data_IF_415110008001
#
_entry.id   IF_415110008001
#
_cell.length_a   1.000
_cell.length_b   1.000
_cell.length_c   1.000
_cell.angle_alpha   90.00
_cell.angle_beta   90.00
_cell.angle_gamma   90.00
#
_symmetry.space_group_name_H-M   'P 1'
#
loop_
_entity.id
_entity.type
_entity.pdbx_description
1 polymer ?
#
# COMPACT_ATOMS: atom_id res chain seq x y z
N UNK A 1 0.89 -22.07 -75.53
CA UNK A 1 1.55 -21.99 -73.70
C UNK A 1 0.37 -21.82 -72.87
N UNK A 2 -0.56 -20.92 -73.55
CA UNK A 2 -1.61 -19.79 -72.79
C UNK A 2 -2.54 -21.03 -72.54
N UNK A 3 -2.95 -21.95 -72.81
CA UNK A 3 -4.01 -23.39 -72.08
C UNK A 3 -3.63 -23.90 -71.13
N UNK A 4 -2.10 -24.06 -71.00
CA UNK A 4 -1.59 -25.27 -69.99
C UNK A 4 -1.44 -23.79 -68.75
N UNK A 5 -0.84 -23.28 -68.82
CA UNK A 5 -0.98 -21.93 -67.66
C UNK A 5 -2.41 -21.20 -67.18
N UNK A 6 -3.53 -21.49 -67.81
CA UNK A 6 -5.01 -21.46 -67.39
C UNK A 6 -5.41 -22.62 -67.00
N UNK A 7 -4.66 -23.95 -67.20
CA UNK A 7 -4.79 -25.03 -65.71
C UNK A 7 -4.03 -24.86 -65.19
N UNK A 8 -2.92 -24.55 -65.07
CA UNK A 8 -2.48 -24.65 -63.85
C UNK A 8 -3.34 -23.47 -62.66
N UNK A 9 -3.29 -22.15 -63.32
CA UNK A 9 -3.88 -21.47 -62.26
C UNK A 9 -5.11 -21.92 -61.62
N UNK A 10 -6.04 -22.63 -62.54
CA UNK A 10 -7.84 -23.01 -62.25
C UNK A 10 -7.39 -24.10 -61.10
N UNK A 11 -6.26 -24.91 -61.39
CA UNK A 11 -5.79 -26.34 -60.50
C UNK A 11 -5.34 -25.54 -58.95
N UNK A 12 -4.26 -24.20 -59.19
CA UNK A 12 -4.11 -23.78 -57.56
C UNK A 12 -5.21 -22.84 -57.48
N UNK A 13 -6.18 -22.56 -58.22
CA UNK A 13 -7.26 -21.85 -57.28
C UNK A 13 -8.25 -22.96 -56.81
N UNK A 14 -8.32 -23.90 -57.93
CA UNK A 14 -9.39 -24.82 -57.01
C UNK A 14 -8.71 -25.52 -55.41
N UNK A 15 -7.14 -25.79 -55.18
CA UNK A 15 -7.09 -26.19 -54.00
C UNK A 15 -7.42 -24.97 -53.25
N UNK A 16 -7.44 -23.84 -53.48
CA UNK A 16 -7.14 -22.75 -52.45
C UNK A 16 -8.85 -22.22 -52.29
N UNK A 17 -9.34 -22.78 -53.04
CA UNK A 17 -11.39 -22.95 -53.03
C UNK A 17 -11.33 -23.74 -52.46
N UNK A 18 -10.93 -24.91 -52.27
CA UNK A 18 -11.33 -26.27 -51.67
C UNK A 18 -11.51 -26.08 -50.30
N UNK A 19 -10.39 -25.54 -49.70
CA UNK A 19 -10.53 -25.46 -48.40
C UNK A 19 -10.58 -24.03 -47.51
N UNK A 20 -11.30 -22.87 -48.94
CA UNK A 20 -11.64 -21.65 -48.41
C UNK A 20 -12.49 -20.90 -47.14
N UNK A 21 -13.46 -22.33 -47.02
CA UNK A 21 -14.42 -22.08 -45.79
C UNK A 21 -13.35 -22.46 -44.16
N UNK A 22 -12.55 -23.14 -44.43
CA UNK A 22 -11.60 -23.44 -43.14
C UNK A 22 -10.74 -22.47 -43.13
N UNK A 23 -10.04 -21.96 -43.83
CA UNK A 23 -8.81 -21.27 -44.30
C UNK A 23 -9.45 -19.49 -43.69
N UNK A 24 -10.65 -19.22 -44.05
CA UNK A 24 -10.84 -17.88 -44.03
C UNK A 24 -12.03 -17.87 -42.92
N UNK A 25 -12.46 -19.09 -42.05
CA UNK A 25 -12.77 -18.70 -40.64
C UNK A 25 -11.28 -18.58 -39.85
N UNK A 26 -9.92 -18.95 -40.22
CA UNK A 26 -8.69 -19.02 -39.33
C UNK A 26 -8.77 -17.63 -39.53
N UNK A 27 -8.17 -16.95 -40.64
CA UNK A 27 -8.36 -15.66 -40.45
C UNK A 27 -9.31 -14.86 -39.78
N UNK A 28 -10.31 -15.18 -40.01
CA UNK A 28 -11.29 -14.26 -39.29
C UNK A 28 -11.14 -14.35 -37.49
N UNK A 29 -10.66 -15.57 -37.15
CA UNK A 29 -10.78 -15.88 -35.51
C UNK A 29 -9.12 -15.23 -35.17
N UNK A 30 -8.01 -14.83 -36.32
CA UNK A 30 -6.94 -14.32 -35.79
C UNK A 30 -7.33 -12.67 -35.41
N UNK A 31 -7.71 -12.42 -36.90
CA UNK A 31 -8.40 -11.07 -37.08
C UNK A 31 -9.18 -10.51 -35.66
N UNK A 32 -10.04 -11.33 -35.16
CA UNK A 32 -10.88 -11.24 -34.01
C UNK A 32 -10.41 -11.20 -32.66
N UNK A 33 -9.11 -12.05 -32.59
CA UNK A 33 -8.01 -12.25 -31.62
C UNK A 33 -7.45 -10.89 -31.13
N UNK A 34 -6.84 -10.46 -32.99
CA UNK A 34 -6.20 -9.55 -32.45
C UNK A 34 -6.83 -8.10 -31.98
N UNK A 35 -7.98 -7.72 -32.93
CA UNK A 35 -9.15 -6.81 -32.50
C UNK A 35 -9.18 -6.29 -31.13
N UNK A 36 -9.50 -7.84 -30.73
CA UNK A 36 -9.78 -7.96 -29.13
C UNK A 36 -9.28 -7.57 -28.39
N UNK A 37 -7.68 -7.87 -28.39
CA UNK A 37 -6.17 -7.60 -27.93
C UNK A 37 -5.97 -6.13 -27.86
N UNK A 38 -6.23 -5.80 -29.35
CA UNK A 38 -5.86 -4.53 -29.67
C UNK A 38 -7.13 -3.47 -28.96
N UNK A 39 -8.14 -3.75 -28.72
CA UNK A 39 -9.23 -3.26 -27.45
C UNK A 39 -9.09 -3.11 -26.23
N UNK A 40 -8.98 -3.96 -25.68
CA UNK A 40 -8.42 -4.95 -24.52
C UNK A 40 -7.42 -3.76 -23.82
N UNK A 41 -6.47 -4.25 -24.37
CA UNK A 41 -4.38 -3.77 -24.04
C UNK A 41 -4.69 -1.81 -23.44
N UNK A 42 -5.35 -1.09 -24.16
CA UNK A 42 -5.20 0.13 -23.81
C UNK A 42 -6.24 0.62 -23.03
N UNK A 43 -7.53 -0.72 -22.41
CA UNK A 43 -8.45 -0.08 -21.77
C UNK A 43 -8.06 -0.66 -20.09
N UNK A 44 -7.15 -1.95 -20.00
CA UNK A 44 -6.09 -2.31 -18.96
C UNK A 44 -5.35 -1.50 -18.01
N UNK A 45 -4.88 -0.44 -19.29
CA UNK A 45 -3.66 -0.08 -18.73
C UNK A 45 -3.74 1.53 -18.65
N UNK A 46 -5.33 1.77 -19.16
CA UNK A 46 -5.87 2.93 -18.97
C UNK A 46 -6.74 2.72 -17.83
N UNK A 47 -6.68 2.02 -17.32
CA UNK A 47 -7.50 1.70 -15.53
C UNK A 47 -6.21 1.98 -14.35
N UNK A 48 -4.41 2.41 -14.90
CA UNK A 48 -4.10 2.42 -13.77
C UNK A 48 -3.46 3.87 -13.56
N UNK A 49 -4.68 4.77 -13.29
CA UNK A 49 -4.49 6.28 -13.22
C UNK A 49 -4.67 6.36 -11.80
N UNK A 50 -5.33 5.37 -10.78
CA UNK A 50 -5.86 6.05 -9.16
C UNK A 50 -4.51 5.65 -8.82
N UNK A 51 -3.67 4.56 -8.79
CA UNK A 51 -2.28 4.61 -7.62
C UNK A 51 -1.33 5.77 -8.36
N UNK A 52 -0.90 6.14 -9.60
CA UNK A 52 -0.15 7.28 -10.37
C UNK A 52 -1.04 8.57 -9.75
N UNK A 53 -2.46 8.88 -10.28
CA UNK A 53 -2.98 10.11 -9.19
C UNK A 53 -2.49 10.29 -7.63
N UNK A 54 -2.34 8.37 -6.87
CA UNK A 54 -1.87 8.70 -5.86
C UNK A 54 -0.67 9.33 -5.27
N UNK A 55 -0.15 8.62 -6.32
CA UNK A 55 1.24 9.25 -6.01
C UNK A 55 1.75 10.54 -6.57
N UNK A 56 1.15 11.07 -7.36
CA UNK A 56 1.43 12.52 -7.53
C UNK A 56 0.82 13.31 -7.05
N UNK A 57 -0.88 13.20 -6.54
CA UNK A 57 -1.11 13.93 -5.48
C UNK A 57 -1.03 14.04 -4.06
N UNK A 58 -0.24 12.76 -3.13
CA UNK A 58 -0.40 12.76 -1.93
C UNK A 58 1.41 12.28 -1.94
N UNK A 59 1.59 13.06 -0.93
CA UNK A 59 3.28 12.49 -0.68
C UNK A 59 3.41 11.13 -0.08
N UNK A 60 4.18 10.79 -0.42
CA UNK A 60 4.42 9.49 -0.39
C UNK A 60 4.39 9.54 1.39
N UNK A 61 4.41 8.68 2.41
CA UNK A 61 3.90 8.43 3.86
C UNK A 61 5.75 8.00 4.33
N UNK A 62 6.22 8.90 5.22
CA UNK A 62 7.57 8.98 5.70
C UNK A 62 7.43 7.77 6.75
N UNK A 63 8.80 6.80 6.57
CA UNK A 63 8.72 6.17 7.99
C UNK A 63 9.55 6.79 8.80
N UNK A 64 9.15 6.75 10.16
CA UNK A 64 9.26 7.40 11.50
C UNK A 64 10.15 6.28 12.50
N UNK A 65 10.92 7.42 13.20
CA UNK A 65 11.88 6.27 14.56
C UNK A 65 11.09 7.37 15.99
N UNK A 66 10.54 6.74 16.45
CA UNK A 66 10.39 7.22 18.09
C UNK A 66 10.75 6.67 18.57
N UNK A 67 12.18 7.04 19.56
CA UNK A 67 12.72 6.51 20.27
C UNK A 67 12.01 7.56 22.14
N UNK A 68 11.59 7.02 23.04
CA UNK A 68 11.10 7.41 24.00
C UNK A 68 11.23 6.88 25.63
N UNK A 69 10.67 7.15 26.71
CA UNK A 69 10.34 6.86 27.86
C UNK A 69 9.19 7.37 28.19
N UNK A 70 8.27 6.17 28.91
CA UNK A 70 7.12 7.01 29.75
C UNK A 70 7.63 6.75 31.47
N UNK A 71 7.51 7.83 32.09
CA UNK A 71 7.39 7.81 33.77
C UNK A 71 5.86 8.17 34.12
N UNK A 72 5.27 7.15 34.89
CA UNK A 72 4.34 7.07 35.75
C UNK A 72 4.77 7.62 37.08
N UNK A 73 4.09 8.85 37.16
CA UNK A 73 4.68 9.14 39.07
C UNK A 73 3.39 9.12 39.90
N UNK A 74 2.90 8.90 40.59
CA UNK A 74 2.16 9.07 41.64
C UNK A 74 1.55 10.18 42.15
N UNK A 75 0.53 10.48 42.89
CA UNK A 75 0.33 11.45 43.78
C UNK A 75 1.95 11.51 44.97
N UNK A 76 1.94 10.22 45.47
CA UNK A 76 3.23 10.49 46.52
C UNK A 76 4.42 10.54 45.86
N UNK A 77 4.87 10.84 44.37
CA UNK A 77 5.88 11.08 43.87
C UNK A 77 6.78 9.76 43.77
N UNK A 78 6.09 8.41 43.83
CA UNK A 78 6.88 7.28 43.69
C UNK A 78 7.12 6.76 42.43
N UNK A 79 7.80 6.34 41.93
CA UNK A 79 7.35 6.33 40.69
C UNK A 79 6.23 4.67 40.32
N UNK A 80 5.88 4.59 39.10
CA UNK A 80 5.24 3.35 39.22
C UNK A 80 5.72 2.66 38.29
N UNK A 81 5.68 1.13 38.24
CA UNK A 81 6.30 0.14 37.40
C UNK A 81 5.22 -0.54 36.34
N UNK A 82 4.21 0.21 36.40
CA UNK A 82 3.16 -0.35 35.68
C UNK A 82 3.41 -0.34 34.16
N UNK A 83 2.51 -1.59 33.85
CA UNK A 83 3.06 -2.07 32.09
C UNK A 83 2.13 -1.44 31.17
N UNK A 84 2.65 -0.30 30.58
CA UNK A 84 1.89 0.99 28.99
C UNK A 84 2.09 0.15 27.49
N UNK A 85 0.81 0.45 27.18
CA UNK A 85 0.91 0.30 25.73
C UNK A 85 0.43 1.49 25.25
N UNK A 86 1.77 1.96 24.07
CA UNK A 86 2.03 3.17 23.80
C UNK A 86 1.43 2.92 22.21
N UNK A 87 0.56 3.87 21.61
CA UNK A 87 0.47 4.18 20.49
C UNK A 87 0.69 5.21 19.22
N UNK A 88 1.24 5.03 18.28
CA UNK A 88 1.16 6.26 17.37
C UNK A 88 0.23 5.70 15.77
N UNK A 89 -0.68 6.80 15.83
CA UNK A 89 -1.68 6.19 14.56
C UNK A 89 -2.12 4.59 14.94
N UNK A 90 -1.50 3.83 13.88
CA UNK A 90 -1.95 2.41 14.00
C UNK A 90 -1.13 1.11 14.72
N UNK A 91 0.26 1.76 15.15
CA UNK A 91 1.43 0.96 15.41
C UNK A 91 1.32 1.13 17.27
N UNK A 92 1.99 0.16 17.95
CA UNK A 92 2.17 -0.25 19.17
C UNK A 92 3.65 -0.78 19.86
N UNK A 93 3.25 -0.45 20.88
CA UNK A 93 4.56 -1.55 21.64
C UNK A 93 4.03 -1.13 23.04
N UNK A 94 4.63 -2.57 23.86
CA UNK A 94 4.10 -2.92 24.98
C UNK A 94 5.57 -2.14 25.77
N UNK A 95 5.80 -1.50 26.75
CA UNK A 95 6.93 -1.20 27.32
C UNK A 95 6.21 -1.37 29.14
N UNK A 96 7.23 -1.29 30.15
CA UNK A 96 7.46 -0.59 31.25
C UNK A 96 7.60 0.93 31.75
N UNK A 97 7.01 1.21 32.67
CA UNK A 97 7.04 2.84 33.04
C UNK A 97 8.74 2.77 33.81
N UNK A 98 9.05 3.94 32.98
CA UNK A 98 10.49 4.05 33.11
C UNK A 98 11.42 3.81 32.16
N UNK A 99 10.92 2.85 31.36
CA UNK A 99 11.67 1.66 30.48
C UNK A 99 11.87 2.54 28.99
N UNK A 100 13.31 2.65 28.52
CA UNK A 100 13.11 3.05 27.05
C UNK A 100 12.88 1.86 26.02
N UNK A 101 12.15 2.43 25.17
CA UNK A 101 11.13 2.13 24.31
C UNK A 101 11.47 2.93 22.62
N UNK A 102 11.57 1.56 21.40
CA UNK A 102 11.52 2.46 20.21
C UNK A 102 10.56 1.68 19.17
N UNK A 103 9.69 2.97 18.50
CA UNK A 103 8.98 2.45 17.51
C UNK A 103 8.67 2.80 16.67
N UNK A 104 8.90 2.08 15.40
CA UNK A 104 8.94 2.62 14.32
C UNK A 104 7.71 2.19 13.32
N UNK A 105 7.25 3.49 12.80
CA UNK A 105 5.58 3.99 12.18
C UNK A 105 5.86 4.38 10.91
N UNK A 106 4.73 4.50 10.01
CA UNK A 106 4.58 5.59 8.67
C UNK A 106 3.72 5.81 8.72
N UNK A 107 3.93 7.19 8.35
CA UNK A 107 3.14 8.78 8.35
C UNK A 107 2.90 9.57 7.40
N UNK A 108 1.84 10.22 6.88
CA UNK A 108 2.14 11.42 6.02
C UNK A 108 2.65 12.09 6.89
N UNK A 109 3.83 13.29 5.67
CA UNK A 109 4.25 14.64 6.60
C UNK A 109 3.61 15.42 7.15
N UNK A 110 3.43 15.47 8.58
CA UNK A 110 2.33 16.32 9.64
C UNK A 110 3.62 17.03 10.52
N UNK A 111 2.75 18.05 10.67
CA UNK A 111 3.31 18.61 12.03
C UNK A 111 3.53 18.37 13.24
N UNK A 112 2.35 17.68 13.86
CA UNK A 112 2.26 17.07 14.48
C UNK A 112 1.30 15.77 14.76
N UNK A 113 2.01 14.49 15.44
CA UNK A 113 1.99 13.27 15.64
C UNK A 113 1.43 13.23 16.87
N UNK A 114 0.41 12.46 17.42
CA UNK A 114 -0.42 11.92 18.70
C UNK A 114 0.20 10.67 18.98
N UNK A 115 1.12 10.78 20.26
CA UNK A 115 1.41 9.82 20.93
C UNK A 115 -0.03 9.34 21.95
N UNK A 116 -0.33 8.33 22.03
CA UNK A 116 -1.31 7.79 22.85
C UNK A 116 -0.87 6.54 23.69
N UNK A 117 -1.07 6.88 25.12
CA UNK A 117 -0.44 5.95 25.80
C UNK A 117 -1.56 5.43 27.33
N UNK A 118 -1.70 3.88 26.93
CA UNK A 118 -2.94 3.47 27.64
C UNK A 118 -2.28 2.29 28.47
N UNK A 119 -2.94 2.72 30.01
CA UNK A 119 -2.90 2.19 31.15
C UNK A 119 -3.88 1.02 31.44
N UNK A 120 -3.17 -0.19 31.89
CA UNK A 120 -4.40 -1.31 31.81
C UNK A 120 -4.36 -1.50 33.26
N UNK A 121 -5.47 -1.15 34.32
CA UNK A 121 -5.26 -1.40 35.72
C UNK A 121 -5.42 -2.77 35.77
N UNK A 122 -5.49 -3.78 37.07
CA UNK A 122 -5.27 -5.06 37.19
C UNK A 122 -6.90 -5.37 37.45
N UNK A 123 -7.84 -4.28 37.62
CA UNK A 123 -9.39 -4.67 37.79
C UNK A 123 -10.06 -4.68 35.99
N UNK A 124 -8.98 -4.12 35.05
CA UNK A 124 -9.52 -4.33 33.60
C UNK A 124 -10.22 -2.92 33.56
N UNK A 125 -9.95 -2.12 33.95
CA UNK A 125 -10.18 -0.77 33.75
C UNK A 125 -9.30 0.36 32.98
N UNK A 126 -9.12 0.99 31.70
CA UNK A 126 -8.37 0.95 31.32
C UNK A 126 -8.03 3.14 30.89
N UNK A 127 -6.93 3.62 31.33
CA UNK A 127 -6.57 5.05 31.56
C UNK A 127 -5.93 4.88 30.40
N UNK A 128 -6.28 6.48 29.03
CA UNK A 128 -5.78 6.88 28.11
C UNK A 128 -5.54 8.16 28.52
N UNK A 129 -4.35 8.50 28.00
CA UNK A 129 -3.50 10.08 28.07
C UNK A 129 -2.85 9.54 26.57
N UNK A 130 -3.34 11.44 26.03
CA UNK A 130 -2.91 11.61 24.57
C UNK A 130 -2.08 12.70 24.42
N UNK A 131 -0.42 12.90 23.89
CA UNK A 131 0.21 13.88 23.49
C UNK A 131 0.57 13.80 22.58
N UNK A 132 0.72 15.21 21.96
CA UNK A 132 0.78 15.96 20.94
C UNK A 132 2.62 16.13 20.57
N UNK A 133 3.38 15.43 19.53
CA UNK A 133 4.56 15.40 19.84
C UNK A 133 5.00 16.14 18.40
N UNK A 134 5.40 17.32 18.57
CA UNK A 134 6.06 18.36 17.37
C UNK A 134 7.04 17.65 16.12
N UNK A 135 6.84 17.51 15.27
CA UNK A 135 7.65 16.77 14.27
C UNK A 135 8.56 18.58 13.39
N UNK A 136 9.36 18.21 13.60
CA UNK A 136 10.41 19.10 12.94
C UNK A 136 10.97 18.99 11.48
N UNK A 137 10.89 18.12 10.89
CA UNK A 137 11.00 17.50 9.53
C UNK A 137 12.14 16.48 9.49
N UNK A 138 12.02 15.77 10.51
CA UNK A 138 12.93 14.90 11.16
C UNK A 138 12.22 13.39 11.19
N UNK A 139 12.73 12.29 10.70
CA UNK A 139 11.86 11.49 10.73
C UNK A 139 12.23 10.32 11.95
N UNK A 140 13.38 10.58 12.80
CA UNK A 140 13.72 10.63 14.26
C UNK A 140 12.78 11.87 15.27
N UNK A 141 12.20 11.09 16.22
CA UNK A 141 11.60 11.57 17.59
C UNK A 141 12.00 10.93 18.59
N UNK A 142 12.63 12.12 19.43
CA UNK A 142 13.41 11.76 20.74
C UNK A 142 12.17 11.86 22.03
N UNK A 143 11.76 11.82 22.85
CA UNK A 143 10.74 12.08 23.82
C UNK A 143 10.57 11.56 25.19
N UNK A 144 10.38 12.21 26.41
CA UNK A 144 9.95 11.64 27.80
C UNK A 144 9.16 12.31 27.84
N UNK A 145 8.12 10.68 28.52
CA UNK A 145 6.53 11.76 28.91
C UNK A 145 6.57 11.18 29.99
N UNK A 146 6.15 11.86 30.72
CA UNK A 146 6.09 12.28 32.38
C UNK A 146 4.23 12.05 32.13
N UNK A 147 3.51 11.25 33.16
CA UNK A 147 2.60 11.30 33.46
C UNK A 147 2.44 11.09 35.04
N UNK A 148 1.77 12.07 35.22
CA UNK A 148 0.88 11.86 37.00
C UNK A 148 -0.50 11.25 36.66
N UNK A 149 -0.26 10.06 37.58
CA UNK A 149 -1.38 8.94 38.00
C UNK A 149 -2.22 9.14 39.53
#
# INVERSE_FOLDING_TARGET
>A
MYKLFMLHCKRFFRRLFANFGRNASIIFLLISVITSLALLFPNLFHKTPIIGYLIETTELPLSYEFNGSIRLVESNGVKSKENITVYIGGYNIATKSGEPFTLYFSSPKTKQIFLTIVLKSPDGTERIFTKAIETNSQTRLNEEVIIYV
#
